data_IF_324307286401
#
_entry.id   IF_324307286401
#
_cell.length_a   1.000
_cell.length_b   1.000
_cell.length_c   1.000
_cell.angle_alpha   90.00
_cell.angle_beta   90.00
_cell.angle_gamma   90.00
#
_symmetry.space_group_name_H-M   'P 1'
#
loop_
_entity.id
_entity.type
_entity.pdbx_description
1 polymer ?
#
# COMPACT_ATOMS: atom_id res chain seq x y z
N UNK A 1 -20.34 -5.01 27.10
CA UNK A 1 -19.38 -4.53 26.65
C UNK A 1 -18.50 -4.26 27.17
N UNK A 2 -17.34 -4.65 27.36
CA UNK A 2 -15.85 -3.75 27.68
C UNK A 2 -15.39 -3.00 26.42
N UNK A 3 -15.32 -1.88 26.61
CA UNK A 3 -14.29 -0.92 25.53
C UNK A 3 -12.87 -0.47 26.16
N UNK A 4 -12.17 -0.53 25.21
CA UNK A 4 -10.36 0.10 25.69
C UNK A 4 -10.26 1.01 24.45
N UNK A 5 -9.65 1.96 24.87
CA UNK A 5 -8.91 2.89 24.25
C UNK A 5 -7.57 3.05 24.30
N UNK A 6 -6.30 3.16 23.16
CA UNK A 6 -5.16 3.30 22.80
C UNK A 6 -4.90 4.32 22.08
N UNK A 7 -4.55 5.46 22.26
CA UNK A 7 -3.95 6.26 21.96
C UNK A 7 -2.28 5.89 20.82
N UNK A 8 -2.03 6.23 19.85
CA UNK A 8 -1.02 5.32 18.95
C UNK A 8 -0.39 6.82 18.41
N UNK A 9 0.83 7.08 18.43
CA UNK A 9 1.78 7.97 17.60
C UNK A 9 1.81 7.12 16.50
N UNK A 10 1.12 8.12 14.87
CA UNK A 10 1.56 7.53 13.56
C UNK A 10 2.59 8.38 12.49
N UNK A 11 3.95 8.00 12.31
CA UNK A 11 4.17 9.59 11.64
C UNK A 11 3.67 9.23 10.07
N UNK A 12 2.76 10.60 9.35
CA UNK A 12 2.13 10.76 8.18
C UNK A 12 3.02 11.16 7.10
N UNK A 13 3.61 10.53 6.06
CA UNK A 13 4.20 11.21 5.09
C UNK A 13 3.34 11.56 3.92
N UNK A 14 4.30 12.60 3.46
CA UNK A 14 4.02 13.63 2.19
C UNK A 14 5.16 13.70 1.39
N UNK A 15 4.78 13.38 0.17
CA UNK A 15 5.91 13.61 -0.80
C UNK A 15 5.29 14.30 -1.93
N UNK A 16 5.92 15.33 -2.26
CA UNK A 16 5.73 16.28 -3.35
C UNK A 16 6.31 15.81 -4.44
N UNK A 17 5.92 15.61 -5.68
CA UNK A 17 6.53 14.93 -6.77
C UNK A 17 6.09 16.02 -8.14
N UNK A 18 7.26 16.24 -9.07
CA UNK A 18 6.69 17.01 -10.05
C UNK A 18 6.78 16.71 -11.23
N UNK A 19 5.93 15.42 -11.42
CA UNK A 19 5.16 14.95 -12.67
C UNK A 19 3.67 14.87 -12.92
N UNK A 20 3.02 14.55 -13.83
CA UNK A 20 1.81 14.61 -13.88
C UNK A 20 1.23 13.64 -13.39
N UNK A 21 -0.24 13.44 -12.74
CA UNK A 21 -1.11 12.68 -12.38
C UNK A 21 -0.90 11.37 -13.28
N UNK A 22 -1.47 11.34 -13.94
CA UNK A 22 -1.78 10.19 -14.76
C UNK A 22 -0.19 9.12 -15.43
N UNK A 23 0.42 10.19 -15.77
CA UNK A 23 1.84 9.53 -15.75
C UNK A 23 2.53 8.68 -14.50
N UNK A 24 2.25 9.28 -13.10
CA UNK A 24 2.35 8.36 -12.27
C UNK A 24 1.94 7.35 -11.90
N UNK A 25 -0.23 7.74 -11.78
CA UNK A 25 -0.51 6.73 -11.69
C UNK A 25 -0.09 5.66 -12.25
N UNK A 26 -0.38 5.67 -14.05
CA UNK A 26 0.01 4.59 -14.71
C UNK A 26 1.26 3.42 -14.29
N UNK A 27 2.05 4.79 -13.97
CA UNK A 27 3.75 3.97 -13.57
C UNK A 27 3.82 2.94 -12.31
N UNK A 28 3.30 3.66 -11.51
CA UNK A 28 2.56 2.74 -10.44
C UNK A 28 1.98 1.61 -10.30
N UNK A 29 1.35 1.60 -11.10
CA UNK A 29 0.32 0.52 -11.31
C UNK A 29 0.92 -0.70 -12.25
N UNK A 30 1.95 0.10 -13.19
CA UNK A 30 2.22 -0.90 -13.99
C UNK A 30 3.65 -1.69 -13.00
N UNK A 31 4.06 -1.01 -12.42
CA UNK A 31 4.85 -1.69 -11.09
C UNK A 31 4.61 -2.74 -10.29
N UNK A 32 3.53 -2.22 -9.68
CA UNK A 32 2.27 -3.02 -8.99
C UNK A 32 2.22 -4.66 -9.30
N UNK A 33 2.71 -5.53 -8.88
CA UNK A 33 2.36 -6.80 -8.51
C UNK A 33 0.40 -6.86 -8.69
N UNK A 34 -0.89 -7.81 -9.42
CA UNK A 34 -1.97 -7.85 -9.35
C UNK A 34 -2.20 -9.32 -8.35
N UNK A 35 -3.00 -8.84 -7.17
CA UNK A 35 -3.25 -9.71 -6.33
C UNK A 35 -4.37 -10.45 -7.14
N UNK A 36 -4.68 -11.66 -6.78
CA UNK A 36 -5.79 -12.43 -7.31
C UNK A 36 -6.57 -12.99 -6.34
N UNK A 37 -7.70 -12.30 -6.04
CA UNK A 37 -8.31 -13.44 -4.79
C UNK A 37 -8.82 -14.44 -4.49
N UNK A 38 -8.73 -15.92 -5.69
CA UNK A 38 -8.64 -16.97 -5.80
C UNK A 38 -7.73 -17.43 -5.03
N UNK A 39 -6.96 -16.86 -4.48
CA UNK A 39 -5.47 -17.30 -3.66
C UNK A 39 -5.95 -17.78 -2.51
N UNK A 40 -7.19 -16.97 -1.96
CA UNK A 40 -7.69 -17.50 -0.67
C UNK A 40 -8.66 -19.01 -0.73
N UNK A 41 -8.59 -19.22 -2.15
CA UNK A 41 -9.67 -20.97 -2.19
C UNK A 41 -7.88 -21.68 -1.96
N UNK A 42 -7.48 -21.35 -3.05
CA UNK A 42 -6.26 -22.05 -2.86
C UNK A 42 -5.58 -22.55 -1.70
N UNK A 43 -5.55 -21.70 -1.06
CA UNK A 43 -4.93 -21.75 0.50
C UNK A 43 -5.39 -22.17 1.04
N UNK A 44 -6.89 -23.01 1.38
CA UNK A 44 -7.54 -23.28 1.88
C UNK A 44 -7.28 -25.13 1.28
N UNK A 45 -6.79 -25.32 -0.09
CA UNK A 45 -6.41 -26.61 -0.57
C UNK A 45 -5.43 -26.72 -0.86
N UNK A 46 -4.11 -26.35 -0.58
CA UNK A 46 -2.78 -26.23 -0.57
C UNK A 46 -2.07 -25.12 -0.41
N UNK A 47 -1.78 -25.08 0.85
CA UNK A 47 -0.52 -23.82 1.19
C UNK A 47 0.22 -23.48 0.88
N UNK A 48 1.41 -24.88 0.09
CA UNK A 48 2.62 -24.67 -0.49
C UNK A 48 2.27 -24.54 -2.19
N UNK A 49 1.14 -24.63 -2.77
CA UNK A 49 1.13 -23.85 -4.00
C UNK A 49 0.41 -22.49 -4.31
N UNK A 50 0.14 -22.26 -3.01
CA UNK A 50 -0.35 -20.66 -2.79
C UNK A 50 0.62 -19.73 -2.81
N UNK A 51 1.59 -20.25 -1.49
CA UNK A 51 2.86 -19.16 -1.59
C UNK A 51 3.28 -19.11 -2.97
N UNK A 52 3.82 -20.27 -3.78
CA UNK A 52 4.32 -20.07 -5.19
C UNK A 52 3.26 -19.09 -5.91
N UNK A 53 2.19 -19.12 -6.16
CA UNK A 53 1.37 -18.14 -6.97
C UNK A 53 1.20 -16.60 -6.06
N UNK A 54 1.39 -16.86 -5.13
CA UNK A 54 1.79 -15.06 -4.43
C UNK A 54 3.04 -14.88 -4.69
N UNK A 55 4.09 -15.45 -4.98
CA UNK A 55 5.08 -15.24 -5.47
C UNK A 55 5.14 -14.66 -6.96
N UNK A 56 4.87 -15.75 -7.79
CA UNK A 56 4.15 -15.14 -8.96
C UNK A 56 3.70 -14.32 -9.02
N UNK A 57 2.77 -13.59 -8.33
CA UNK A 57 1.75 -12.42 -8.56
C UNK A 57 2.63 -10.84 -8.01
N UNK A 58 4.01 -10.94 -7.39
CA UNK A 58 4.70 -9.96 -6.96
C UNK A 58 5.52 -9.00 -7.95
N UNK A 59 4.95 -7.78 -8.29
CA UNK A 59 5.65 -6.82 -8.67
C UNK A 59 6.95 -6.46 -7.89
N UNK A 60 7.31 -4.68 -8.26
CA UNK A 60 8.19 -4.49 -8.07
C UNK A 60 8.49 -4.39 -6.18
N UNK A 61 9.29 -4.67 -6.28
CA UNK A 61 9.84 -4.46 -4.57
C UNK A 61 9.10 -5.50 -3.65
N UNK A 62 8.39 -6.89 -4.47
CA UNK A 62 7.33 -7.73 -4.10
C UNK A 62 5.97 -7.31 -3.63
N UNK A 63 5.64 -5.70 -4.12
CA UNK A 63 4.68 -5.48 -3.97
C UNK A 63 3.69 -5.70 -4.57
N UNK A 64 1.99 -5.47 -4.61
CA UNK A 64 0.60 -5.92 -5.31
C UNK A 64 0.06 -5.02 -5.06
N UNK A 65 -0.98 -4.54 -6.31
CA UNK A 65 -2.08 -3.53 -5.97
C UNK A 65 -3.22 -4.76 -5.60
N UNK A 66 -3.92 -4.28 -4.55
CA UNK A 66 -5.37 -5.06 -3.77
C UNK A 66 -6.11 -4.60 -4.75
N UNK A 67 -6.46 -3.21 -4.51
CA UNK A 67 -7.76 -2.21 -5.09
C UNK A 67 -7.07 -1.46 -5.43
N UNK A 68 -8.15 -0.41 -5.72
CA UNK A 68 -8.31 0.95 -5.94
C UNK A 68 -9.47 1.86 -5.61
N UNK A 69 -9.58 2.66 -5.08
CA UNK A 69 -10.64 3.31 -4.79
C UNK A 69 -10.44 4.94 -5.36
N UNK A 70 -11.56 5.40 -6.64
CA UNK A 70 -11.50 6.90 -7.20
C UNK A 70 -12.06 7.92 -6.39
N UNK A 71 -11.26 8.48 -5.43
CA UNK A 71 -11.72 9.57 -4.85
C UNK A 71 -12.46 10.69 -5.23
N UNK A 72 -11.50 11.32 -6.84
CA UNK A 72 -11.72 12.15 -7.26
C UNK A 72 -12.71 12.19 -8.01
N UNK A 73 -13.24 10.95 -8.15
CA UNK A 73 -14.70 11.05 -9.22
C UNK A 73 -16.02 11.47 -8.16
N UNK A 74 -16.07 11.44 -7.33
CA UNK A 74 -16.80 11.93 -6.08
C UNK A 74 -17.10 13.21 -6.43
N UNK A 75 -16.68 13.96 -6.61
CA UNK A 75 -16.25 15.61 -7.18
C UNK A 75 -17.08 16.04 -7.90
N UNK A 76 -17.40 14.72 -8.82
CA UNK A 76 -18.38 15.19 -9.92
C UNK A 76 -19.71 15.23 -9.46
N UNK A 77 -20.51 15.36 -8.43
CA UNK A 77 -21.28 15.44 -7.19
C UNK A 77 -21.79 17.07 -7.21
N UNK A 78 -20.75 17.60 -7.13
CA UNK A 78 -20.34 19.07 -7.63
C UNK A 78 -19.93 19.80 -9.05
N UNK A 79 -20.03 18.91 -9.69
CA UNK A 79 -19.69 19.08 -11.30
C UNK A 79 -18.50 19.61 -10.96
N UNK A 80 -17.43 19.44 -10.18
CA UNK A 80 -16.49 19.75 -10.46
C UNK A 80 -15.53 18.22 -11.07
N UNK A 81 -13.79 18.55 -11.60
CA UNK A 81 -13.26 17.59 -11.75
C UNK A 81 -11.78 17.56 -11.05
N UNK A 82 -11.62 16.36 -10.53
CA UNK A 82 -10.81 16.32 -9.31
C UNK A 82 -9.99 14.97 -9.40
N UNK A 83 -8.43 14.58 -9.35
CA UNK A 83 -7.92 13.33 -9.95
C UNK A 83 -7.26 13.06 -8.13
N UNK A 84 -8.04 12.44 -7.97
CA UNK A 84 -7.87 11.25 -6.75
C UNK A 84 -7.53 9.94 -6.56
N UNK A 85 -6.92 9.46 -5.91
CA UNK A 85 -7.03 7.75 -5.94
C UNK A 85 -6.49 7.20 -4.53
N UNK A 86 -7.17 6.05 -4.00
CA UNK A 86 -6.86 5.59 -2.89
C UNK A 86 -6.20 4.50 -3.90
N UNK A 87 -4.87 4.17 -2.91
CA UNK A 87 -4.55 2.21 -3.49
C UNK A 87 -4.18 1.52 -2.26
N UNK A 88 -4.43 0.71 -2.28
CA UNK A 88 -4.17 -0.61 -1.37
C UNK A 88 -2.82 -1.74 -1.79
N UNK A 89 -2.06 -1.58 -1.14
CA UNK A 89 -0.65 -1.62 -1.67
C UNK A 89 0.20 -3.04 -0.56
N UNK A 90 0.62 -4.37 -0.85
CA UNK A 90 0.70 -4.93 -0.14
C UNK A 90 1.25 -6.43 -0.42
N UNK A 91 1.49 -7.24 0.47
CA UNK A 91 1.95 -8.70 -0.32
C UNK A 91 1.44 -9.57 1.20
N UNK A 92 0.72 -10.47 0.65
CA UNK A 92 0.37 -11.33 1.86
C UNK A 92 1.64 -12.13 2.69
N UNK A 93 2.59 -12.65 1.92
CA UNK A 93 3.49 -13.62 2.50
C UNK A 93 4.56 -12.52 3.91
N UNK A 94 4.70 -11.25 2.96
CA UNK A 94 4.92 -10.26 4.17
C UNK A 94 3.93 -9.89 5.45
N UNK A 95 2.58 -9.59 4.76
CA UNK A 95 1.34 -9.62 5.80
C UNK A 95 1.80 -11.00 7.08
N UNK A 96 2.03 -12.46 6.63
CA UNK A 96 1.83 -13.81 7.23
C UNK A 96 3.29 -13.84 8.47
N UNK A 97 4.02 -12.31 7.62
CA UNK A 97 5.71 -12.21 8.52
C UNK A 97 5.67 -11.92 9.96
N UNK A 98 4.24 -10.93 9.69
CA UNK A 98 3.98 -9.90 11.16
C UNK A 98 2.53 -10.90 11.75
N UNK A 99 1.70 -10.96 10.71
CA UNK A 99 0.52 -11.55 11.65
C UNK A 99 0.76 -12.85 12.25
N UNK A 100 1.84 -14.13 12.21
CA UNK A 100 2.26 -14.88 13.16
C UNK A 100 2.42 -14.44 14.18
N UNK A 101 3.51 -13.48 14.48
CA UNK A 101 3.97 -13.08 15.36
C UNK A 101 2.98 -12.41 16.83
N UNK A 102 1.53 -11.20 15.93
CA UNK A 102 0.43 -10.65 16.57
C UNK A 102 -0.31 -10.30 15.20
N UNK A 103 -1.33 -11.20 15.36
CA UNK A 103 -2.67 -11.16 14.60
C UNK A 103 -3.04 -10.03 14.19
N UNK A 104 -3.07 -8.96 14.96
CA UNK A 104 -3.81 -7.70 15.03
C UNK A 104 -2.88 -7.13 13.65
N UNK A 105 -1.50 -7.32 13.57
CA UNK A 105 -1.25 -6.57 12.36
C UNK A 105 -1.83 -6.70 11.31
N UNK A 106 -2.93 -7.62 10.82
CA UNK A 106 -3.55 -7.72 9.88
C UNK A 106 -4.66 -6.41 10.19
N UNK A 107 -4.78 -5.77 10.59
CA UNK A 107 -5.50 -3.99 11.04
C UNK A 107 -5.35 -3.42 9.76
N UNK A 108 -4.07 -3.23 9.90
CA UNK A 108 -3.12 -2.64 8.45
C UNK A 108 -2.78 -2.80 7.39
N UNK A 109 -2.87 -3.94 7.18
CA UNK A 109 -2.69 -4.79 5.89
C UNK A 109 -3.69 -4.95 4.85
N UNK A 110 -3.88 -4.61 3.47
CA UNK A 110 -2.76 -3.71 3.31
C UNK A 110 -2.41 -2.47 3.36
N UNK A 111 -1.48 -1.96 2.70
CA UNK A 111 -0.84 -0.66 3.52
C UNK A 111 -2.24 0.18 2.55
N UNK A 112 -2.39 1.42 2.74
CA UNK A 112 -2.85 2.68 2.40
C UNK A 112 -2.25 3.51 1.43
N UNK A 113 -2.17 3.89 0.50
CA UNK A 113 -1.39 5.17 -0.11
C UNK A 113 -2.39 5.92 -1.18
N UNK A 114 -2.87 7.19 -0.95
CA UNK A 114 -3.09 8.35 -1.42
C UNK A 114 -2.73 9.07 -2.25
N UNK A 115 -3.07 9.22 -3.32
CA UNK A 115 -2.62 9.99 -4.67
C UNK A 115 -3.04 10.80 -5.04
N UNK A 116 -3.14 11.97 -5.03
CA UNK A 116 -3.90 13.51 -6.19
C UNK A 116 -2.98 14.17 -6.40
N UNK A 117 -3.81 14.99 -7.69
CA UNK A 117 -3.27 16.26 -8.31
C UNK A 117 -3.21 17.29 -7.28
N UNK A 118 -2.48 17.96 -7.50
CA UNK A 118 -1.87 19.27 -7.11
C UNK A 118 -1.50 20.31 -7.87
N UNK A 119 -1.23 19.94 -8.85
CA UNK A 119 -1.43 21.03 -10.33
C UNK A 119 -0.88 19.98 -11.51
N UNK A 120 -0.72 20.84 -12.63
CA UNK A 120 -0.45 20.21 -13.77
C UNK A 120 0.56 19.08 -14.21
N UNK A 121 1.42 19.44 -13.43
CA UNK A 121 2.34 18.40 -13.68
C UNK A 121 3.02 18.53 -11.73
N UNK A 122 2.59 18.24 -11.46
CA UNK A 122 2.63 18.17 -9.53
C UNK A 122 1.29 17.20 -9.14
N UNK A 123 2.13 16.13 -8.21
CA UNK A 123 1.12 14.90 -7.92
C UNK A 123 1.91 14.65 -6.32
N UNK A 124 1.19 14.75 -5.31
CA UNK A 124 1.45 14.52 -3.63
C UNK A 124 0.78 13.23 -3.95
N UNK A 125 2.12 12.46 -2.91
CA UNK A 125 1.35 11.13 -2.53
C UNK A 125 1.56 11.30 -0.83
N UNK A 126 0.74 10.28 -0.55
CA UNK A 126 0.70 10.45 0.72
C UNK A 126 0.00 9.35 1.64
N UNK A 127 0.49 8.60 2.43
CA UNK A 127 0.61 7.32 3.50
C UNK A 127 1.05 7.28 4.86
N UNK A 128 0.96 6.83 5.82
CA UNK A 128 1.29 6.49 7.20
C UNK A 128 2.27 5.72 7.15
N UNK A 129 3.38 5.65 7.67
CA UNK A 129 4.66 5.08 7.43
C UNK A 129 4.76 3.68 8.55
N UNK A 130 4.61 2.37 7.80
CA UNK A 130 4.74 1.25 8.10
C UNK A 130 4.83 1.07 9.76
N UNK A 131 5.99 1.28 9.71
CA UNK A 131 7.15 1.43 11.06
C UNK A 131 6.24 1.71 12.31
N UNK A 132 5.42 2.79 11.83
CA UNK A 132 4.86 3.62 12.70
C UNK A 132 3.40 3.22 13.48
N UNK A 133 3.18 2.26 12.45
CA UNK A 133 1.81 1.98 12.39
C UNK A 133 1.82 0.44 13.36
N UNK A 134 2.58 -0.77 12.78
CA UNK A 134 2.66 -1.69 13.23
C UNK A 134 4.09 -2.07 13.86
N UNK A 135 4.86 -1.06 14.78
CA UNK A 135 5.70 -1.06 15.39
C UNK A 135 4.47 -0.28 16.83
N UNK A 136 3.68 -0.22 17.16
CA UNK A 136 2.32 0.32 18.07
C UNK A 136 1.80 -1.31 19.08
N UNK A 137 2.43 -2.39 18.22
CA UNK A 137 1.98 -3.97 19.13
C UNK A 137 3.17 -4.18 20.06
N UNK A 138 4.38 -3.55 19.62
CA UNK A 138 5.66 -4.03 20.51
C UNK A 138 6.54 -5.00 20.28
N UNK A 139 5.92 -5.37 19.47
CA UNK A 139 6.75 -6.82 19.30
C UNK A 139 7.52 -6.43 17.84
N UNK A 140 9.06 -7.09 18.27
CA UNK A 140 10.63 -6.62 17.57
C UNK A 140 10.55 -6.99 16.36
N UNK A 141 9.80 -8.40 15.83
CA UNK A 141 10.33 -9.20 14.66
C UNK A 141 9.02 -8.24 13.96
N UNK A 142 7.48 -7.93 14.48
CA UNK A 142 7.14 -7.25 13.84
C UNK A 142 7.23 -6.13 13.01
N UNK A 143 8.01 -5.40 13.61
CA UNK A 143 8.46 -4.01 13.86
C UNK A 143 9.76 -4.12 12.36
N UNK A 144 10.41 -5.11 12.74
CA UNK A 144 11.38 -5.10 11.88
C UNK A 144 11.04 -5.44 10.14
N UNK A 145 10.24 -6.31 9.95
CA UNK A 145 9.16 -6.55 8.89
C UNK A 145 8.54 -5.18 8.36
N UNK A 146 8.01 -4.43 9.56
CA UNK A 146 7.44 -2.90 9.06
C UNK A 146 8.46 -1.95 8.98
N UNK A 147 9.64 -2.15 9.06
CA UNK A 147 10.92 -0.66 8.68
C UNK A 147 11.11 -1.49 6.95
N UNK A 148 11.26 -3.13 6.72
CA UNK A 148 11.44 -3.02 5.52
C UNK A 148 10.52 -2.73 4.30
N UNK A 149 9.27 -3.17 5.02
CA UNK A 149 8.15 -1.83 3.93
C UNK A 149 8.22 -0.47 4.14
N UNK A 150 8.52 0.32 5.04
CA UNK A 150 8.77 1.84 4.68
C UNK A 150 10.01 1.65 3.57
N UNK A 151 10.89 1.08 3.72
CA UNK A 151 12.33 0.92 2.46
C UNK A 151 11.23 0.71 1.19
N UNK A 152 10.87 -0.11 1.20
CA UNK A 152 10.11 -1.00 -0.35
C UNK A 152 8.97 -0.04 -0.68
N UNK A 153 8.31 0.54 0.05
CA UNK A 153 7.33 1.62 -0.32
C UNK A 153 7.50 2.70 -0.76
N UNK A 154 8.89 3.51 -0.35
CA UNK A 154 9.44 4.25 -0.71
C UNK A 154 10.07 4.41 -1.95
N UNK A 155 11.08 3.02 -1.81
CA UNK A 155 11.79 3.09 -3.59
C UNK A 155 10.64 2.45 -4.56
N UNK A 156 9.21 2.06 -4.16
CA UNK A 156 8.37 2.13 -5.11
C UNK A 156 7.75 3.44 -5.77
N UNK A 157 7.77 4.06 -4.97
CA UNK A 157 7.55 5.54 -5.28
C UNK A 157 8.40 6.62 -5.86
N UNK A 158 9.37 6.12 -5.23
CA UNK A 158 10.82 7.17 -5.93
C UNK A 158 11.29 6.55 -7.43
N UNK A 159 10.94 5.04 -8.01
CA UNK A 159 11.03 4.31 -9.11
C UNK A 159 10.05 4.67 -10.33
N UNK A 160 8.32 4.74 -9.69
CA UNK A 160 7.53 5.52 -10.60
C UNK A 160 7.26 6.57 -10.71
N UNK A 161 8.01 7.95 -9.91
CA UNK A 161 8.19 8.56 -10.08
C UNK A 161 9.19 9.53 -11.38
N UNK A 162 10.70 8.47 -11.26
CA UNK A 162 11.42 8.51 -12.12
C UNK A 162 11.03 8.26 -13.50
N UNK A 163 10.25 6.94 -13.67
CA UNK A 163 9.47 6.62 -14.81
C UNK A 163 8.37 7.43 -15.67
N UNK A 164 8.03 8.37 -15.07
CA UNK A 164 6.54 9.67 -15.27
C UNK A 164 7.61 10.13 -15.59
N UNK A 165 8.65 11.11 -15.32
CA UNK A 165 9.46 12.34 -15.43
C UNK A 165 10.15 12.34 -16.78
N UNK A 166 10.19 11.21 -17.24
CA UNK A 166 10.97 11.09 -18.47
C UNK A 166 10.14 10.59 -19.54
#
# INVERSE_FOLDING_TARGET
MMNQHTEIKVVHETIELPVPYDAFTGRLEDLLGRFDPEIERVLAEDATAAAGRIEAMEGEQGLMLFGTQNHGGLFALRGEARKAKRYHVGNPLIAFQMTRHDIRAGLYAPLTVFVYETGPASVRVEFDRPSSLFGQFGDRAVTDVAVGLDAKLTALIEKAASQAGG
#
